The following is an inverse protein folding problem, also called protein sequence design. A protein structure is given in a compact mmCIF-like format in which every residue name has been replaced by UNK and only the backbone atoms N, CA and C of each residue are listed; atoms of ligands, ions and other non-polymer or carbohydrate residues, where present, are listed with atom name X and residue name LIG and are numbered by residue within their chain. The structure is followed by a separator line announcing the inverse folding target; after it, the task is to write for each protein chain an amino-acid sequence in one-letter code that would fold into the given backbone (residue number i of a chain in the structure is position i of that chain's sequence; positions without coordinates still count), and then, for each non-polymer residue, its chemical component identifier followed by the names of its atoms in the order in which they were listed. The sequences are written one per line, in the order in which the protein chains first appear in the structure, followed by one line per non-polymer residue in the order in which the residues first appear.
data_IF_376734239059
#
_entry.id   IF_376734239059
#
_cell.length_a   1.000
_cell.length_b   1.000
_cell.length_c   1.000
_cell.angle_alpha   90.00
_cell.angle_beta   90.00
_cell.angle_gamma   90.00
#
_symmetry.space_group_name_H-M   'P 1'
#
loop_
_entity.id
_entity.type
_entity.pdbx_description
1 polymer ?
#
# COMPACT_ATOMS: atom_id res chain seq x y z
N UNK A 1 -60.65 18.56 -40.25
CA UNK A 1 -59.67 19.62 -40.77
C UNK A 1 -58.28 19.06 -40.60
N UNK A 2 -57.30 18.67 -41.17
CA UNK A 2 -56.44 18.45 -42.04
C UNK A 2 -55.80 19.51 -41.34
N UNK A 3 -53.97 19.42 -41.64
CA UNK A 3 -53.45 18.99 -42.44
C UNK A 3 -51.68 18.34 -41.61
N UNK A 4 -51.20 17.83 -41.59
CA UNK A 4 -50.19 16.92 -42.54
C UNK A 4 -49.00 18.07 -42.49
N UNK A 5 -47.79 17.84 -41.89
CA UNK A 5 -46.42 18.12 -42.55
C UNK A 5 -45.64 17.89 -41.14
N UNK A 6 -45.09 16.26 -41.15
CA UNK A 6 -44.11 15.86 -42.63
C UNK A 6 -42.86 15.70 -42.34
N UNK A 7 -41.96 14.70 -42.41
CA UNK A 7 -40.26 14.22 -42.74
C UNK A 7 -40.23 14.07 -40.71
N UNK A 8 -38.97 13.21 -40.78
CA UNK A 8 -38.41 11.90 -41.54
C UNK A 8 -37.52 11.26 -40.48
N UNK A 9 -37.88 10.16 -40.26
CA UNK A 9 -36.82 8.76 -39.64
C UNK A 9 -35.56 8.61 -40.86
N UNK A 10 -34.83 7.81 -40.11
CA UNK A 10 -34.64 7.03 -39.08
C UNK A 10 -33.37 6.89 -38.00
N UNK A 11 -33.65 5.61 -37.33
CA UNK A 11 -32.59 4.88 -36.66
C UNK A 11 -31.43 4.10 -37.87
N UNK A 12 -30.67 4.00 -36.77
CA UNK A 12 -29.22 3.65 -37.10
C UNK A 12 -28.63 2.47 -36.31
N UNK A 13 -29.33 1.17 -36.82
CA UNK A 13 -29.03 -0.08 -36.30
C UNK A 13 -27.67 -0.02 -36.56
N UNK A 14 -27.09 -1.17 -35.41
CA UNK A 14 -25.84 -2.73 -35.56
C UNK A 14 -24.73 -1.74 -36.22
N UNK A 15 -23.50 -2.60 -35.34
CA UNK A 15 -22.72 -3.51 -35.86
C UNK A 15 -21.64 -3.79 -34.56
N UNK A 16 -21.76 -4.88 -33.93
CA UNK A 16 -21.11 -5.53 -32.87
C UNK A 16 -20.06 -6.23 -33.51
N UNK A 17 -18.97 -6.13 -33.83
CA UNK A 17 -17.73 -6.49 -34.91
C UNK A 17 -16.77 -7.35 -33.56
N UNK A 18 -17.16 -8.76 -33.64
CA UNK A 18 -16.14 -9.64 -33.05
C UNK A 18 -15.14 -10.30 -34.04
N UNK A 19 -13.95 -9.63 -33.63
CA UNK A 19 -12.46 -10.32 -34.46
C UNK A 19 -12.11 -11.23 -33.91
N UNK A 20 -12.18 -12.23 -33.89
CA UNK A 20 -11.72 -13.82 -33.83
C UNK A 20 -10.34 -14.07 -34.74
N UNK A 21 -9.42 -13.71 -34.39
CA UNK A 21 -8.54 -14.07 -35.49
C UNK A 21 -7.49 -15.12 -34.74
N UNK A 22 -7.97 -16.69 -35.32
CA UNK A 22 -6.79 -17.62 -35.34
C UNK A 22 -6.02 -17.81 -36.27
N UNK A 23 -4.73 -17.97 -36.63
CA UNK A 23 -3.43 -17.41 -37.21
C UNK A 23 -2.62 -18.90 -36.58
N UNK A 24 -2.72 -20.23 -36.64
CA UNK A 24 -2.01 -21.34 -36.58
C UNK A 24 -0.62 -20.82 -36.97
N UNK A 25 0.56 -20.64 -36.27
CA UNK A 25 2.01 -20.55 -37.17
C UNK A 25 2.71 -21.39 -36.20
N UNK A 26 2.83 -23.14 -36.68
CA UNK A 26 3.58 -23.29 -35.91
C UNK A 26 4.87 -23.69 -36.36
N UNK A 27 5.69 -22.99 -35.92
CA UNK A 27 7.47 -22.56 -35.74
C UNK A 27 8.15 -24.45 -35.08
N UNK A 28 8.21 -24.97 -35.39
CA UNK A 28 9.03 -26.29 -35.19
C UNK A 28 11.00 -25.92 -35.32
N UNK A 29 11.08 -24.92 -34.27
CA UNK A 29 12.46 -25.26 -33.79
C UNK A 29 12.91 -26.58 -33.04
N UNK A 30 13.95 -26.56 -34.10
CA UNK A 30 14.68 -28.26 -33.81
C UNK A 30 15.89 -27.54 -33.07
N UNK A 31 15.45 -28.19 -31.28
CA UNK A 31 16.69 -27.62 -30.38
C UNK A 31 17.46 -29.14 -30.77
N UNK A 32 18.90 -28.65 -31.24
CA UNK A 32 20.19 -29.96 -30.59
C UNK A 32 20.12 -30.07 -29.06
N UNK A 33 20.30 -31.05 -28.77
CA UNK A 33 21.00 -31.54 -27.31
C UNK A 33 21.93 -30.85 -27.72
N UNK A 34 22.32 -29.63 -27.29
CA UNK A 34 23.58 -29.09 -26.27
C UNK A 34 23.03 -29.36 -24.71
N UNK A 35 23.91 -30.22 -24.04
CA UNK A 35 23.68 -30.32 -22.64
C UNK A 35 24.06 -28.65 -22.21
N UNK A 36 22.54 -28.18 -22.17
CA UNK A 36 23.06 -27.00 -21.37
C UNK A 36 21.87 -27.18 -19.94
N UNK A 37 22.94 -27.93 -19.37
CA UNK A 37 23.04 -27.47 -17.72
C UNK A 37 22.27 -26.14 -17.36
N UNK A 38 20.90 -25.44 -17.42
CA UNK A 38 20.22 -24.96 -17.20
C UNK A 38 20.46 -24.99 -15.71
N UNK A 39 21.08 -24.44 -15.11
CA UNK A 39 21.33 -24.20 -13.73
C UNK A 39 19.74 -23.41 -13.79
N UNK A 40 18.95 -23.56 -12.96
CA UNK A 40 17.90 -23.31 -12.72
C UNK A 40 17.84 -21.80 -11.45
N UNK A 41 18.78 -20.91 -12.28
CA UNK A 41 18.70 -19.70 -11.70
C UNK A 41 17.43 -19.23 -11.89
N UNK A 42 17.31 -18.58 -10.47
CA UNK A 42 16.07 -17.37 -10.39
C UNK A 42 14.75 -17.96 -9.89
N UNK A 43 14.93 -18.69 -9.20
CA UNK A 43 13.52 -18.52 -8.19
C UNK A 43 14.10 -17.01 -7.33
N UNK A 44 13.77 -16.49 -7.79
CA UNK A 44 14.08 -14.64 -6.46
C UNK A 44 13.10 -15.06 -5.79
N UNK A 45 12.91 -15.51 -4.93
CA UNK A 45 12.77 -15.98 -3.59
C UNK A 45 12.79 -14.68 -3.01
N UNK A 46 11.28 -14.18 -2.32
CA UNK A 46 11.10 -12.97 -1.85
C UNK A 46 12.11 -12.99 -0.03
N UNK A 47 12.75 -11.88 -0.40
CA UNK A 47 13.82 -11.70 1.17
C UNK A 47 12.57 -11.71 2.14
N UNK A 48 12.80 -11.96 3.64
CA UNK A 48 12.11 -12.07 4.67
C UNK A 48 11.54 -10.51 5.13
N UNK A 49 13.12 -9.58 4.50
CA UNK A 49 12.39 -8.15 4.93
C UNK A 49 11.23 -8.32 3.79
N UNK A 50 11.75 -8.08 2.66
CA UNK A 50 9.94 -7.63 1.23
C UNK A 50 8.78 -8.90 2.20
N UNK A 51 8.61 -9.85 2.61
CA UNK A 51 7.85 -10.18 3.01
C UNK A 51 7.18 -9.67 3.97
N UNK A 52 7.94 -9.58 5.54
CA UNK A 52 7.47 -8.56 6.06
C UNK A 52 6.68 -7.29 5.93
N UNK A 53 7.33 -6.52 5.07
CA UNK A 53 6.87 -5.30 4.06
C UNK A 53 5.75 -5.48 3.60
N UNK A 54 5.31 -6.39 3.15
CA UNK A 54 4.16 -6.28 2.04
C UNK A 54 2.79 -6.78 2.91
N UNK A 55 3.69 -7.80 4.13
CA UNK A 55 2.42 -8.39 5.08
C UNK A 55 1.57 -7.15 5.69
N UNK A 56 2.92 -6.04 6.35
CA UNK A 56 2.49 -5.49 6.95
C UNK A 56 1.45 -4.44 5.92
N UNK A 57 1.88 -3.71 5.08
CA UNK A 57 1.89 -2.69 4.16
C UNK A 57 -0.31 -3.60 3.87
N UNK A 58 -0.44 -4.88 3.71
CA UNK A 58 -2.03 -5.83 3.31
C UNK A 58 -2.44 -5.23 4.74
N UNK A 59 -1.80 -5.68 5.80
CA UNK A 59 -2.21 -5.82 7.24
C UNK A 59 -3.29 -4.17 7.35
N UNK A 60 -2.34 -3.69 7.33
CA UNK A 60 -2.79 -2.13 7.30
C UNK A 60 -4.05 -1.36 6.37
N UNK A 61 -3.85 -2.09 5.42
CA UNK A 61 -5.12 -1.44 4.43
C UNK A 61 -6.34 -2.56 4.58
N UNK A 62 -6.06 -3.81 5.12
CA UNK A 62 -6.95 -4.75 5.72
C UNK A 62 -7.44 -4.37 6.76
N UNK A 63 -7.41 -3.58 7.83
CA UNK A 63 -7.64 -2.95 8.53
C UNK A 63 -8.29 -1.76 8.66
N UNK A 64 -8.19 -1.13 7.68
CA UNK A 64 -8.92 0.03 7.53
C UNK A 64 -7.79 1.10 8.05
N UNK A 65 -6.71 1.15 8.29
CA UNK A 65 -5.93 1.84 8.95
C UNK A 65 -5.34 3.05 7.96
N UNK A 66 -5.31 2.66 6.94
CA UNK A 66 -4.54 3.35 5.15
C UNK A 66 -5.89 2.98 4.57
N UNK A 67 -5.88 4.16 3.76
CA UNK A 67 -6.39 3.72 2.76
C UNK A 67 -5.92 2.53 1.34
N UNK A 68 -6.40 1.67 0.98
CA UNK A 68 -6.60 0.61 -0.18
C UNK A 68 -5.77 1.38 -1.41
N UNK A 69 -4.60 1.66 -1.75
CA UNK A 69 -3.90 1.90 -3.51
C UNK A 69 -5.25 1.89 -4.01
N UNK A 70 -5.75 3.18 -4.05
CA UNK A 70 -6.68 3.09 -5.22
C UNK A 70 -5.96 3.20 -6.70
N UNK A 71 -6.26 1.75 -7.04
CA UNK A 71 -5.85 1.13 -8.79
C UNK A 71 -6.44 2.35 -9.46
N UNK A 72 -6.89 2.02 -10.84
CA UNK A 72 -7.73 3.03 -11.92
C UNK A 72 -8.69 3.36 -11.51
N UNK A 73 -9.30 2.86 -10.34
CA UNK A 73 -10.55 3.58 -9.32
C UNK A 73 -10.14 4.84 -8.98
N UNK A 74 -9.25 4.76 -8.01
CA UNK A 74 -8.20 6.36 -7.69
C UNK A 74 -7.98 7.24 -8.65
N UNK A 75 -7.28 6.72 -9.72
CA UNK A 75 -7.13 7.56 -10.60
C UNK A 75 -8.49 8.40 -11.66
N UNK A 76 -9.43 7.30 -11.74
CA UNK A 76 -10.81 8.03 -12.15
C UNK A 76 -11.51 8.89 -11.58
N UNK A 77 -11.72 8.54 -9.89
CA UNK A 77 -11.87 9.69 -9.19
C UNK A 77 -11.49 11.19 -8.95
N UNK A 78 -10.05 10.92 -9.93
CA UNK A 78 -9.40 12.35 -9.64
C UNK A 78 -9.65 13.13 -11.09
N UNK A 79 -9.98 11.93 -12.07
CA UNK A 79 -9.87 12.89 -13.56
C UNK A 79 -11.57 12.94 -13.52
N UNK A 80 -12.34 12.10 -12.95
CA UNK A 80 -13.93 12.37 -13.56
C UNK A 80 -14.68 13.34 -12.19
N UNK A 81 -13.59 13.57 -11.09
CA UNK A 81 -14.58 14.04 -10.03
C UNK A 81 -13.30 15.39 -9.68
N UNK A 82 -12.80 15.61 -9.97
CA UNK A 82 -11.63 16.54 -9.93
C UNK A 82 -11.24 16.21 -8.57
N UNK A 83 -11.17 15.46 -7.71
CA UNK A 83 -11.06 15.17 -6.41
C UNK A 83 -9.17 14.69 -6.48
N UNK A 84 -8.28 15.94 -5.76
CA UNK A 84 -7.08 15.44 -5.45
C UNK A 84 -7.35 14.23 -4.77
N UNK A 85 -6.32 13.24 -4.34
CA UNK A 85 -6.35 12.49 -3.52
C UNK A 85 -5.73 13.02 -1.92
N UNK A 86 -6.28 13.97 -2.08
CA UNK A 86 -6.21 14.84 -0.20
C UNK A 86 -7.29 14.62 0.33
N UNK A 87 -8.21 13.36 0.14
CA UNK A 87 -8.67 13.25 1.49
C UNK A 87 -7.91 11.92 2.55
N UNK A 88 -7.04 13.47 3.13
CA UNK A 88 -6.17 12.77 4.42
C UNK A 88 -6.57 11.57 4.74
N UNK A 89 -5.32 10.88 5.16
CA UNK A 89 -5.60 10.07 6.08
C UNK A 89 -6.01 9.91 7.09
N UNK A 90 -5.66 11.02 7.96
CA UNK A 90 -6.84 11.45 9.42
C UNK A 90 -8.33 11.56 8.95
N UNK A 91 -8.75 11.77 7.85
CA UNK A 91 -10.29 11.01 7.82
C UNK A 91 -10.19 10.39 7.50
N UNK A 92 -9.88 9.48 6.99
CA UNK A 92 -10.30 8.05 6.48
C UNK A 92 -10.85 6.48 7.42
N UNK A 93 -9.73 6.64 8.46
CA UNK A 93 -9.54 6.11 9.86
C UNK A 93 -10.54 6.44 10.76
N UNK A 94 -10.82 7.66 11.22
CA UNK A 94 -11.68 8.21 11.84
C UNK A 94 -13.36 8.52 11.23
N UNK A 95 -13.46 8.28 10.38
CA UNK A 95 -14.98 7.47 9.55
C UNK A 95 -15.21 6.16 9.70
N UNK A 96 -13.87 5.17 9.42
CA UNK A 96 -13.98 3.85 9.56
C UNK A 96 -14.47 3.40 10.69
N UNK A 97 -14.02 4.54 11.56
CA UNK A 97 -14.26 3.42 13.39
C UNK A 97 -15.31 4.59 13.60
N UNK A 98 -15.97 5.31 13.08
CA UNK A 98 -17.24 6.68 13.72
C UNK A 98 -16.55 7.12 14.47
N UNK A 99 -15.81 7.66 14.58
CA UNK A 99 -14.83 8.71 15.53
C UNK A 99 -16.03 9.48 16.21
N UNK A 100 -16.71 10.57 14.70
CA UNK A 100 -17.88 11.36 15.55
C UNK A 100 -19.24 11.22 16.36
N UNK A 101 -19.66 9.52 16.11
CA UNK A 101 -20.50 9.28 16.71
C UNK A 101 -20.62 8.24 17.76
N UNK A 102 -19.69 7.35 17.87
CA UNK A 102 -19.47 6.12 18.25
C UNK A 102 -19.27 6.66 19.64
N UNK A 103 -19.14 5.18 20.80
CA UNK A 103 -18.59 5.31 22.56
C UNK A 103 -17.65 5.88 22.25
N UNK A 104 -16.97 7.27 23.00
CA UNK A 104 -15.81 7.42 23.46
C UNK A 104 -15.33 6.42 24.08
N UNK A 105 -15.34 6.11 25.08
CA UNK A 105 -14.69 4.70 25.74
C UNK A 105 -14.24 3.42 25.00
N UNK A 106 -15.05 2.88 24.12
CA UNK A 106 -14.76 2.18 23.21
C UNK A 106 -13.95 2.74 21.55
N UNK A 107 -14.34 4.13 21.38
CA UNK A 107 -13.25 4.45 20.63
C UNK A 107 -11.80 4.71 21.06
N UNK A 108 -11.85 4.93 22.36
CA UNK A 108 -10.40 5.29 22.52
C UNK A 108 -9.65 3.94 22.75
N UNK A 109 -10.49 2.65 23.44
CA UNK A 109 -9.60 1.66 23.43
C UNK A 109 -9.47 1.21 21.73
N UNK A 110 -10.06 1.07 21.34
CA UNK A 110 -9.80 0.56 19.81
C UNK A 110 -9.07 1.34 18.98
N UNK A 111 -8.73 2.58 19.47
CA UNK A 111 -7.27 3.85 18.51
C UNK A 111 -6.03 3.17 19.48
N UNK A 112 -6.20 2.54 21.05
CA UNK A 112 -5.50 2.37 21.66
C UNK A 112 -4.26 0.78 21.21
N UNK A 113 -5.57 0.10 20.72
CA UNK A 113 -5.58 -1.52 20.44
C UNK A 113 -4.96 -1.19 19.13
N UNK A 114 -5.45 -0.64 18.07
CA UNK A 114 -5.23 -0.29 16.52
C UNK A 114 -4.00 -0.01 16.41
N UNK A 115 -3.23 1.32 17.25
CA UNK A 115 -2.15 2.01 17.35
C UNK A 115 -0.97 0.58 17.85
N UNK A 116 -1.56 -0.25 19.06
CA UNK A 116 -0.37 -0.50 19.79
C UNK A 116 0.02 -2.22 18.14
N UNK A 117 -0.89 -2.91 17.63
CA UNK A 117 -0.89 -4.04 16.68
C UNK A 117 -0.19 -2.58 15.67
N UNK A 118 -0.35 -2.09 15.04
CA UNK A 118 0.66 -1.16 14.11
C UNK A 118 2.04 -1.62 14.41
N UNK A 119 2.42 -0.85 15.80
CA UNK A 119 3.69 -0.80 16.07
C UNK A 119 4.36 -1.92 16.15
N UNK A 120 3.43 -3.22 16.84
CA UNK A 120 3.84 -4.27 16.77
C UNK A 120 4.44 -5.07 15.42
N UNK A 121 3.52 -4.72 14.08
CA UNK A 121 3.96 -5.01 13.26
C UNK A 121 4.99 -3.97 12.26
N UNK A 122 4.67 -2.76 12.41
CA UNK A 122 6.11 -2.05 12.24
C UNK A 122 7.11 -2.56 13.00
N UNK A 123 7.17 -3.14 14.05
CA UNK A 123 8.33 -3.80 14.52
C UNK A 123 9.02 -4.93 14.23
N UNK A 124 8.00 -5.88 13.57
CA UNK A 124 8.21 -6.91 12.78
C UNK A 124 9.37 -6.48 11.57
N UNK A 125 8.99 -5.89 10.38
CA UNK A 125 9.28 -4.81 9.49
C UNK A 125 11.05 -4.70 9.87
N UNK A 126 11.26 -3.58 10.95
CA UNK A 126 12.41 -3.00 11.51
C UNK A 126 13.40 -4.31 11.98
N UNK A 127 12.95 -5.11 12.22
CA UNK A 127 13.77 -6.27 12.85
C UNK A 127 14.20 -7.34 11.73
N UNK A 128 13.50 -7.21 10.53
CA UNK A 128 14.04 -8.00 9.06
C UNK A 128 14.96 -7.26 8.73
N UNK A 129 14.64 -5.59 8.60
CA UNK A 129 15.36 -4.50 8.01
C UNK A 129 16.98 -5.09 9.09
N UNK A 130 16.96 -4.32 9.95
CA UNK A 130 18.58 -5.19 10.91
C UNK A 130 18.96 -6.24 10.68
N UNK A 131 18.51 -7.39 10.37
CA UNK A 131 18.95 -8.46 9.90
C UNK A 131 19.83 -8.55 8.79
N UNK A 132 18.94 -7.53 7.73
CA UNK A 132 19.52 -7.40 6.11
C UNK A 132 20.61 -6.57 6.49
N UNK A 133 20.79 -5.37 7.50
CA UNK A 133 22.27 -4.52 7.65
C UNK A 133 22.85 -5.79 8.24
N UNK A 134 22.56 -6.16 9.24
CA UNK A 134 23.89 -7.01 9.77
C UNK A 134 24.24 -8.16 8.88
N UNK A 135 23.43 -9.20 7.85
CA UNK A 135 24.09 -9.74 7.29
C UNK A 135 25.40 -9.85 6.51
N UNK A 136 25.96 -8.25 5.98
CA UNK A 136 26.44 -7.90 4.99
C UNK A 136 26.36 -8.03 3.75
N UNK A 137 25.44 -8.50 3.70
CA UNK A 137 24.62 -8.96 1.73
C UNK A 137 24.63 -7.77 1.14
N UNK A 138 24.95 -8.06 -0.31
CA UNK A 138 24.50 -6.33 -1.18
C UNK A 138 22.97 -6.42 -0.78
N UNK A 139 22.42 -5.04 -0.84
CA UNK A 139 20.84 -4.94 -0.39
C UNK A 139 20.58 -3.99 -2.08
N UNK A 140 18.94 -5.17 -2.01
CA UNK A 140 18.77 -5.11 -3.24
C UNK A 140 17.64 -3.96 -3.50
N UNK A 141 17.71 -3.24 -4.17
CA UNK A 141 16.76 -1.72 -4.58
C UNK A 141 15.04 -2.39 -4.13
N UNK A 142 14.52 -3.57 -4.33
CA UNK A 142 13.53 -4.12 -4.20
C UNK A 142 13.28 -3.99 -2.44
N UNK A 143 13.96 -4.57 -1.66
CA UNK A 143 13.88 -4.53 -0.33
C UNK A 143 14.01 -3.11 0.35
N UNK A 144 14.22 -2.72 0.00
CA UNK A 144 14.10 -0.47 0.20
C UNK A 144 12.84 -0.16 -0.02
N UNK A 145 12.55 -0.20 -1.15
CA UNK A 145 11.77 0.38 -1.94
C UNK A 145 10.01 -0.33 -0.75
N UNK A 146 10.33 -1.99 -0.28
CA UNK A 146 8.92 -2.59 0.35
C UNK A 146 9.41 -1.81 1.38
N UNK A 147 10.13 -1.85 2.15
CA UNK A 147 10.51 -1.22 3.36
C UNK A 147 10.02 0.63 3.91
N UNK A 148 10.48 1.37 3.04
CA UNK A 148 9.94 2.59 2.46
C UNK A 148 8.29 3.17 2.25
N UNK A 149 7.81 1.73 1.74
CA UNK A 149 6.10 1.72 1.51
C UNK A 149 5.50 0.90 2.85
N UNK A 150 6.28 0.49 3.38
CA UNK A 150 5.49 0.02 4.99
C UNK A 150 6.20 1.62 5.58
N UNK A 151 7.14 2.09 5.75
CA UNK A 151 7.07 2.99 6.77
C UNK A 151 6.37 4.37 6.11
N UNK A 152 5.94 4.38 4.80
CA UNK A 152 4.83 5.27 4.66
C UNK A 152 3.60 5.15 5.26
N UNK A 153 3.03 3.92 4.86
CA UNK A 153 1.98 3.37 5.65
C UNK A 153 2.17 3.84 7.33
N UNK A 154 3.01 3.25 7.96
CA UNK A 154 2.84 3.49 9.07
C UNK A 154 2.62 5.21 9.47
N UNK A 155 3.29 5.63 8.71
CA UNK A 155 3.25 7.25 9.00
C UNK A 155 1.88 8.16 8.67
N UNK A 156 1.23 7.22 7.81
CA UNK A 156 -0.45 7.55 7.34
C UNK A 156 -1.30 7.30 8.70
N UNK A 157 -1.03 5.75 8.91
CA UNK A 157 -1.61 5.04 9.79
C UNK A 157 -1.95 5.72 11.31
N UNK A 158 -0.56 5.83 11.90
CA UNK A 158 -0.01 6.81 12.49
C UNK A 158 -0.93 8.55 12.87
N UNK A 159 -1.32 9.17 11.40
CA UNK A 159 -1.81 10.40 11.35
C UNK A 159 -3.39 10.21 11.64
N UNK A 160 -3.95 9.01 10.80
CA UNK A 160 -5.29 8.63 11.05
C UNK A 160 -5.41 8.30 12.60
N UNK A 161 -4.74 7.95 13.57
CA UNK A 161 -5.02 7.18 14.68
C UNK A 161 -4.92 8.45 15.94
N UNK A 162 -4.26 9.46 15.11
CA UNK A 162 -3.51 10.57 16.31
C UNK A 162 -5.01 11.52 15.80
N UNK A 163 -5.21 11.57 14.68
CA UNK A 163 -6.44 13.01 14.36
C UNK A 163 -8.11 12.23 14.86
N UNK A 164 -8.28 10.99 14.63
CA UNK A 164 -9.37 10.07 15.89
C UNK A 164 -9.35 10.32 17.10
N UNK A 165 -7.90 10.17 17.45
CA UNK A 165 -7.99 10.16 19.08
C UNK A 165 -8.05 11.68 19.55
N UNK A 166 -7.83 12.93 18.50
CA UNK A 166 -8.13 14.46 18.92
C UNK A 166 -9.99 14.55 19.09
N UNK A 167 -10.52 14.07 18.06
CA UNK A 167 -12.35 13.82 17.46
C UNK A 167 -12.55 13.59 19.14
N UNK A 168 -12.18 12.46 19.41
CA UNK A 168 -12.30 11.22 20.98
C UNK A 168 -12.49 12.43 22.19
N UNK A 169 -11.43 12.94 21.75
CA UNK A 169 -10.85 14.17 23.15
C UNK A 169 -12.00 15.06 23.29
N UNK A 170 -11.85 15.67 22.38
CA UNK A 170 -13.08 16.81 22.01
C UNK A 170 -14.24 16.28 22.12
N UNK A 171 -14.59 15.03 22.23
CA UNK A 171 -15.66 14.50 22.67
C UNK A 171 -15.92 14.26 24.32
N UNK A 172 -14.80 14.01 25.08
CA UNK A 172 -14.50 14.66 26.18
C UNK A 172 -14.42 12.92 26.81
N UNK A 173 -14.16 12.08 25.63
CA UNK A 173 -13.14 10.77 26.00
C UNK A 173 -12.07 10.39 26.72
N UNK A 174 -11.95 9.62 27.55
CA UNK A 174 -10.61 9.77 28.22
C UNK A 174 -9.70 8.75 27.08
N UNK A 175 -8.43 9.37 26.67
CA UNK A 175 -7.39 9.12 25.58
C UNK A 175 -6.54 8.99 25.79
N UNK A 176 -6.10 8.56 27.30
CA UNK A 176 -4.81 8.14 28.18
C UNK A 176 -3.60 7.04 27.18
N UNK A 177 -4.51 6.09 27.26
CA UNK A 177 -4.10 4.86 26.29
C UNK A 177 -4.13 4.49 24.85
N UNK A 178 -4.65 5.68 24.15
CA UNK A 178 -4.72 5.73 22.93
C UNK A 178 -3.21 5.73 22.60
N UNK A 179 -3.48 7.85 23.55
CA UNK A 179 -1.67 8.38 23.32
C UNK A 179 -0.50 7.93 23.58
N UNK A 180 -0.19 6.89 24.71
CA UNK A 180 0.43 6.22 24.73
C UNK A 180 1.13 5.36 23.23
N UNK A 181 0.23 4.30 23.48
CA UNK A 181 0.25 3.59 21.91
C UNK A 181 0.76 4.32 21.13
N UNK A 182 0.03 5.62 20.62
CA UNK A 182 0.25 6.39 19.47
C UNK A 182 1.82 6.80 19.53
N UNK A 183 2.07 7.19 20.95
CA UNK A 183 3.74 7.54 20.93
C UNK A 183 4.51 6.40 20.66
N UNK A 184 4.29 5.29 21.67
CA UNK A 184 5.28 4.05 21.04
C UNK A 184 5.02 3.78 19.60
N UNK A 185 4.53 4.18 19.11
CA UNK A 185 4.53 3.59 17.53
C UNK A 185 5.31 4.92 16.98
N UNK A 186 4.97 6.22 17.87
CA UNK A 186 5.94 7.63 16.77
C UNK A 186 7.18 7.00 17.19
N UNK A 187 7.82 6.83 17.91
CA UNK A 187 9.42 6.24 18.69
C UNK A 187 9.55 5.23 17.43
N UNK A 188 8.96 3.93 17.08
CA UNK A 188 9.27 2.96 16.11
C UNK A 188 9.53 3.35 14.79
N UNK A 189 8.40 4.29 14.13
CA UNK A 189 8.56 5.37 13.30
C UNK A 189 10.25 6.15 13.23
N UNK A 190 10.50 6.73 14.10
CA UNK A 190 11.39 7.15 14.06
C UNK A 190 12.95 6.61 14.08
N UNK A 191 12.85 5.71 14.72
CA UNK A 191 13.38 4.43 14.25
C UNK A 191 13.89 3.67 12.64
N UNK A 192 12.64 3.38 12.72
CA UNK A 192 12.67 2.84 11.11
C UNK A 192 12.83 3.96 10.09
N UNK A 193 12.84 5.04 9.88
CA UNK A 193 13.01 6.40 9.25
C UNK A 193 14.53 5.97 9.55
N UNK A 194 15.47 6.03 10.63
CA UNK A 194 16.97 5.57 10.47
C UNK A 194 16.97 4.88 9.79
N UNK A 195 17.05 3.99 10.05
CA UNK A 195 17.23 2.73 9.20
C UNK A 195 16.78 2.12 7.57
N UNK A 196 15.68 3.08 7.38
CA UNK A 196 15.81 3.44 5.74
C UNK A 196 16.84 4.24 5.08
N UNK A 197 17.01 5.34 5.97
CA UNK A 197 18.32 5.82 5.40
C UNK A 197 19.74 5.21 5.36
N UNK A 198 19.73 4.21 6.53
CA UNK A 198 21.08 3.38 6.39
C UNK A 198 21.01 2.18 5.32
N UNK A 199 19.73 1.87 5.41
CA UNK A 199 19.82 1.07 3.73
C UNK A 199 19.61 1.58 2.53
N UNK A 200 19.55 2.42 2.28
CA UNK A 200 19.25 3.58 1.17
C UNK A 200 21.01 3.73 0.71
N UNK A 201 21.61 4.06 1.95
CA UNK A 201 23.55 4.08 1.73
C UNK A 201 24.15 3.08 1.43
N UNK A 202 23.61 1.91 1.97
CA UNK A 202 24.44 0.44 1.73
C UNK A 202 24.19 0.22 0.11
N UNK A 203 22.55 0.77 -0.35
CA UNK A 203 22.33 -0.15 -1.35
C UNK A 203 23.28 0.87 -2.98
N UNK A 204 23.36 2.72 -2.49
CA UNK A 204 23.97 3.45 -3.04
C UNK A 204 25.48 2.79 -3.09
N UNK A 205 26.25 2.77 -1.70
CA UNK A 205 27.59 1.86 -1.88
C UNK A 205 28.36 0.43 -2.67
N UNK A 206 26.48 -0.07 -2.65
CA UNK A 206 27.19 -1.71 -3.79
C UNK A 206 27.08 -1.36 -4.98
N UNK A 207 26.38 -0.12 -5.11
CA UNK A 207 26.19 0.36 -6.66
C UNK A 207 28.18 1.11 -7.23
N UNK A 208 28.78 1.24 -6.44
CA UNK A 208 30.03 1.83 -6.80
C UNK A 208 30.87 0.55 -6.93
N UNK A 209 31.64 0.54 -8.30
CA UNK A 209 32.61 -0.38 -8.57
C UNK A 209 33.49 0.09 -8.18
N UNK A 210 34.56 -0.24 -7.35
CA UNK A 210 35.79 -0.29 -6.68
C UNK A 210 36.04 0.64 -5.96
N UNK A 211 36.42 0.11 -4.51
CA UNK A 211 37.50 1.04 -3.39
C UNK A 211 38.51 -0.24 -3.64
#
# INVERSE_FOLDING_TARGET
MEKHMAADLPMRSVLVGLLAGCLAGCATVSMAPGETTVETGISNKQTALRQASDAYCSDAEDKGWVAEQGGLAGLASILINGQREDRQPSVLYGEHIGADSGDTGELARRIADDAASANSGLQAVTSEAEAVKASGEAIRRADVTSFERALVRAQRARRGFSAAMETVRGRGGDVDAARIAINEFALEIDRARQLADDLLDLYADTGRPGA
#
